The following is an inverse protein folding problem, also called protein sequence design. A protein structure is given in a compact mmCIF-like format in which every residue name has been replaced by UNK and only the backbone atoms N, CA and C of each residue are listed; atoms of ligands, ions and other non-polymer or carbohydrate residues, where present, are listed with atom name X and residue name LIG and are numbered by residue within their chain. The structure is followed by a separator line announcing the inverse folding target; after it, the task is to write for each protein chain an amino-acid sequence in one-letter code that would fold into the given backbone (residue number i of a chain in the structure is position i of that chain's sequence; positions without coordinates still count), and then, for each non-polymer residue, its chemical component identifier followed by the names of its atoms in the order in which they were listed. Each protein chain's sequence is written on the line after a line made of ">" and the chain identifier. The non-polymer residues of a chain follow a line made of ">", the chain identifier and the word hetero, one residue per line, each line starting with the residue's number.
data_IF_999222502841
#
_entry.id   IF_999222502841
#
_cell.length_a   1.000
_cell.length_b   1.000
_cell.length_c   1.000
_cell.angle_alpha   90.00
_cell.angle_beta   90.00
_cell.angle_gamma   90.00
#
_symmetry.space_group_name_H-M   'P 1'
#
loop_
_entity.id
_entity.type
_entity.pdbx_description
1 polymer ?
#
# COMPACT_ATOMS: atom_id res chain seq x y z
N UNK A 1 -16.96 18.46 73.64
CA UNK A 1 -15.95 19.35 74.48
C UNK A 1 -14.82 18.56 75.50
N UNK A 2 -13.80 18.87 75.07
CA UNK A 2 -12.88 18.91 76.01
C UNK A 2 -12.20 17.85 76.63
N UNK A 3 -11.08 17.48 76.38
CA UNK A 3 -10.19 17.39 76.89
C UNK A 3 -10.26 17.04 78.19
N UNK A 4 -8.70 16.77 79.24
CA UNK A 4 -8.45 16.65 80.10
C UNK A 4 -8.71 15.12 81.15
N UNK A 5 -8.03 14.75 81.98
CA UNK A 5 -6.63 14.66 82.31
C UNK A 5 -5.43 13.44 83.11
N UNK A 6 -4.57 13.65 82.88
CA UNK A 6 -3.74 13.02 84.14
C UNK A 6 -3.94 11.37 84.87
N UNK A 7 -2.77 10.67 84.83
CA UNK A 7 -1.72 10.58 86.37
C UNK A 7 -0.64 9.41 86.04
N UNK A 8 0.35 9.78 85.70
CA UNK A 8 1.55 9.70 86.58
C UNK A 8 2.00 8.25 86.96
N UNK A 9 3.00 7.67 87.17
CA UNK A 9 4.50 7.49 87.23
C UNK A 9 5.31 6.74 87.18
N UNK A 10 6.67 6.73 87.58
CA UNK A 10 7.79 6.11 87.82
C UNK A 10 8.79 5.12 86.71
N UNK A 11 9.63 5.50 86.45
CA UNK A 11 10.85 5.66 86.20
C UNK A 11 11.40 3.89 86.63
N UNK A 12 12.56 3.13 85.74
CA UNK A 12 13.65 3.26 85.15
C UNK A 12 14.75 2.10 84.98
N UNK A 13 15.72 2.68 83.95
CA UNK A 13 16.70 1.63 83.65
C UNK A 13 16.67 0.63 82.77
N UNK A 14 17.49 0.13 81.28
CA UNK A 14 18.82 0.20 81.08
C UNK A 14 19.17 -1.75 81.03
N UNK A 15 19.46 -2.48 80.34
CA UNK A 15 20.36 -1.73 78.93
C UNK A 15 20.71 -3.33 77.86
N UNK A 16 20.87 -2.96 76.62
CA UNK A 16 21.55 -3.85 75.94
C UNK A 16 21.12 -5.62 75.90
N UNK A 17 20.36 -6.39 74.49
CA UNK A 17 21.68 -7.15 73.22
C UNK A 17 20.61 -7.74 72.27
N UNK A 18 21.00 -7.25 70.96
CA UNK A 18 21.01 -7.62 70.04
C UNK A 18 20.10 -9.21 68.87
N UNK A 19 19.69 -8.96 67.75
CA UNK A 19 19.11 -10.12 67.17
C UNK A 19 18.07 -10.15 65.94
N UNK A 20 18.52 -9.18 64.84
CA UNK A 20 17.38 -9.66 63.64
C UNK A 20 17.50 -11.38 63.48
N UNK A 21 15.88 -10.74 62.96
CA UNK A 21 15.55 -11.71 62.02
C UNK A 21 13.87 -11.75 61.88
N UNK A 22 12.76 -10.54 60.81
CA UNK A 22 12.02 -10.74 60.72
C UNK A 22 12.09 -11.11 59.08
N UNK A 23 10.97 -12.42 58.92
CA UNK A 23 11.04 -12.58 56.94
C UNK A 23 10.18 -11.81 56.78
N UNK A 24 10.30 -11.62 55.15
CA UNK A 24 9.44 -10.60 55.05
C UNK A 24 8.46 -11.76 53.80
N UNK A 25 7.61 -11.73 53.80
CA UNK A 25 6.77 -12.34 52.89
C UNK A 25 6.29 -11.16 51.97
N UNK A 26 6.86 -11.78 50.78
CA UNK A 26 6.76 -11.01 49.33
C UNK A 26 5.47 -11.45 48.55
N UNK A 27 4.34 -10.92 48.33
CA UNK A 27 3.04 -11.66 47.85
C UNK A 27 3.27 -11.39 46.25
N UNK A 28 4.20 -12.43 45.79
CA UNK A 28 3.98 -12.56 44.07
C UNK A 28 2.76 -12.46 43.45
N UNK A 29 2.23 -10.92 43.19
CA UNK A 29 0.84 -11.05 42.13
C UNK A 29 1.99 -11.42 40.66
N UNK A 30 1.40 -12.96 40.67
CA UNK A 30 1.36 -13.45 39.21
C UNK A 30 0.34 -12.58 38.20
N UNK A 31 1.43 -11.18 37.23
CA UNK A 31 0.42 -11.01 36.25
C UNK A 31 0.69 -12.29 35.25
N UNK A 32 -0.46 -12.71 34.70
CA UNK A 32 -0.64 -13.59 33.21
C UNK A 32 -0.87 -12.06 32.24
N UNK A 33 0.79 -12.49 31.88
CA UNK A 33 0.95 -11.66 30.26
C UNK A 33 -0.07 -11.99 29.27
N UNK A 34 -1.43 -11.49 29.33
CA UNK A 34 -1.85 -11.96 27.93
C UNK A 34 -1.07 -12.04 26.46
N UNK A 35 -0.71 -13.13 26.57
CA UNK A 35 0.04 -13.08 24.62
C UNK A 35 -1.40 -12.90 23.69
N UNK A 36 -1.44 -11.39 23.24
CA UNK A 36 -2.14 -11.28 22.31
C UNK A 36 -1.65 -11.77 20.75
N UNK A 37 -2.22 -12.67 20.52
CA UNK A 37 -1.35 -13.45 19.15
C UNK A 37 -1.55 -12.39 17.99
N UNK A 38 -0.44 -12.13 17.48
CA UNK A 38 -0.41 -11.36 16.29
C UNK A 38 -0.72 -12.06 15.37
N UNK A 39 -1.98 -11.86 14.85
CA UNK A 39 -2.43 -12.52 13.53
C UNK A 39 -1.98 -11.37 12.11
N UNK A 40 -0.55 -12.29 11.93
CA UNK A 40 0.76 -11.81 11.26
C UNK A 40 -0.19 -12.51 9.80
N UNK A 41 -1.03 -11.58 9.15
CA UNK A 41 -1.12 -11.96 7.60
C UNK A 41 0.16 -12.12 6.77
N UNK A 42 0.20 -13.61 6.39
CA UNK A 42 1.18 -13.81 5.62
C UNK A 42 1.09 -13.35 4.32
N UNK A 43 2.03 -13.27 3.14
CA UNK A 43 1.67 -12.46 2.09
C UNK A 43 2.65 -13.78 1.24
N UNK A 44 2.42 -13.87 -0.11
CA UNK A 44 3.66 -14.47 -0.93
C UNK A 44 4.52 -13.51 -1.18
N UNK A 45 5.56 -13.67 -1.95
CA UNK A 45 6.66 -13.32 -2.42
C UNK A 45 5.53 -12.16 -4.02
N UNK A 46 6.27 -10.96 -4.79
CA UNK A 46 5.73 -10.66 -6.38
C UNK A 46 5.79 -11.92 -6.94
N UNK A 47 4.50 -12.25 -7.59
CA UNK A 47 4.38 -13.60 -8.50
C UNK A 47 4.39 -12.83 -10.07
N UNK A 48 4.58 -13.18 -10.88
CA UNK A 48 4.29 -12.94 -12.26
C UNK A 48 3.33 -13.18 -12.82
N UNK A 49 2.90 -12.93 -12.88
CA UNK A 49 0.98 -13.10 -13.72
C UNK A 49 0.82 -13.24 -15.07
N UNK A 50 1.95 -12.17 -15.59
CA UNK A 50 1.93 -11.87 -17.53
C UNK A 50 2.47 -12.89 -18.13
N UNK A 51 1.68 -13.72 -18.72
CA UNK A 51 2.44 -15.01 -19.51
C UNK A 51 3.48 -14.38 -20.65
N UNK A 52 2.90 -13.63 -21.50
CA UNK A 52 3.57 -12.71 -22.41
C UNK A 52 3.35 -11.37 -21.55
N UNK A 53 4.30 -10.09 -22.67
CA UNK A 53 4.68 -8.88 -22.01
C UNK A 53 3.13 -8.40 -22.52
N UNK A 54 2.61 -7.81 -21.57
CA UNK A 54 1.39 -6.68 -22.33
C UNK A 54 1.59 -5.06 -22.30
N UNK A 55 1.06 -5.02 -23.32
CA UNK A 55 0.88 -3.19 -24.12
C UNK A 55 -0.04 -2.59 -24.08
N UNK A 56 -0.10 -1.43 -23.79
CA UNK A 56 -1.03 -0.91 -23.88
C UNK A 56 -0.84 0.62 -24.58
N UNK A 57 -1.79 1.51 -24.56
CA UNK A 57 -1.19 2.66 -26.29
C UNK A 57 -2.39 3.93 -25.26
N UNK A 58 -1.85 5.39 -25.92
CA UNK A 58 -2.23 6.33 -24.65
C UNK A 58 -4.31 6.50 -25.52
N UNK A 59 -4.49 6.27 -26.58
CA UNK A 59 -6.01 6.04 -27.43
C UNK A 59 -6.15 5.43 -27.50
N UNK A 60 -7.73 5.43 -28.45
CA UNK A 60 -8.37 4.03 -29.74
C UNK A 60 -8.76 3.08 -28.67
N UNK A 61 -9.08 3.13 -27.37
CA UNK A 61 -9.58 1.84 -26.42
C UNK A 61 -8.59 0.52 -27.06
N UNK A 62 -7.24 0.91 -26.47
CA UNK A 62 -6.19 0.11 -26.70
C UNK A 62 -5.60 -0.53 -25.66
N UNK A 63 -6.08 -0.88 -24.51
CA UNK A 63 -5.15 -1.54 -23.51
C UNK A 63 -4.74 -2.51 -23.52
N UNK A 64 -3.83 -3.04 -22.46
CA UNK A 64 -3.08 -4.49 -22.77
C UNK A 64 -3.55 -5.18 -21.95
N UNK A 65 -3.77 -6.49 -21.98
CA UNK A 65 -4.71 -7.77 -21.18
C UNK A 65 -3.92 -8.72 -20.53
N UNK A 66 -4.21 -9.20 -19.83
CA UNK A 66 -3.60 -11.03 -19.25
C UNK A 66 -5.13 -11.02 -18.58
N UNK A 67 -4.77 -12.76 -18.81
CA UNK A 67 -5.72 -13.56 -17.81
C UNK A 67 -4.62 -14.41 -16.90
N UNK A 68 -5.50 -14.54 -15.74
CA UNK A 68 -4.86 -15.00 -14.46
C UNK A 68 -4.80 -16.35 -14.36
N UNK A 69 -3.62 -16.88 -15.25
CA UNK A 69 -3.50 -18.70 -14.95
C UNK A 69 -2.82 -19.18 -13.89
N UNK A 70 -1.63 -18.40 -12.90
CA UNK A 70 -1.47 -19.04 -12.05
C UNK A 70 -2.04 -19.24 -10.47
N UNK A 71 -2.71 -18.13 -10.14
CA UNK A 71 -3.79 -18.96 -8.77
C UNK A 71 -4.97 -17.95 -8.55
N UNK A 72 -6.10 -18.62 -8.04
CA UNK A 72 -7.12 -17.68 -7.55
C UNK A 72 -6.50 -17.23 -5.88
N UNK A 73 -6.83 -16.06 -5.80
CA UNK A 73 -6.54 -15.71 -4.25
C UNK A 73 -6.96 -13.85 -3.86
N UNK A 74 -6.61 -13.72 -2.63
CA UNK A 74 -6.79 -12.24 -2.64
C UNK A 74 -5.51 -11.36 -2.59
N UNK A 75 -5.74 -10.24 -3.69
CA UNK A 75 -4.91 -9.64 -4.41
C UNK A 75 -4.46 -8.15 -3.43
N UNK A 76 -3.58 -8.29 -2.86
CA UNK A 76 -3.06 -6.66 -2.01
C UNK A 76 -2.09 -6.33 -2.85
N UNK A 77 -1.26 -6.25 -4.18
CA UNK A 77 -0.70 -5.54 -4.71
C UNK A 77 -0.52 -5.68 -6.26
N UNK A 78 -0.46 -4.88 -7.18
CA UNK A 78 0.20 -5.18 -8.48
C UNK A 78 1.42 -4.42 -8.63
N UNK A 79 2.02 -5.01 -9.29
CA UNK A 79 3.72 -4.03 -9.67
C UNK A 79 3.60 -4.34 -11.39
N UNK A 80 3.72 -3.43 -12.16
CA UNK A 80 4.00 -3.61 -13.14
C UNK A 80 5.89 -2.94 -13.41
N UNK A 81 6.18 -3.78 -14.30
CA UNK A 81 7.71 -3.68 -14.48
C UNK A 81 7.80 -3.10 -16.06
N UNK A 82 8.51 -2.05 -16.40
CA UNK A 82 8.66 -1.84 -17.85
C UNK A 82 9.43 -2.43 -18.73
N UNK A 83 9.19 -2.87 -19.85
CA UNK A 83 9.75 -3.96 -20.68
C UNK A 83 10.65 -3.13 -21.62
N UNK A 84 9.40 -2.10 -22.55
CA UNK A 84 10.17 -1.57 -23.65
C UNK A 84 8.83 -0.19 -23.75
N UNK A 85 9.23 0.81 -24.98
CA UNK A 85 8.40 1.45 -25.30
C UNK A 85 8.15 2.89 -24.50
N UNK A 86 7.41 3.88 -24.76
CA UNK A 86 7.01 5.26 -24.34
C UNK A 86 5.89 5.70 -24.70
N UNK A 87 4.91 6.48 -23.47
CA UNK A 87 3.97 7.14 -23.82
C UNK A 87 3.83 8.64 -23.49
N UNK A 88 3.23 9.39 -24.29
CA UNK A 88 2.65 10.49 -24.22
C UNK A 88 1.21 11.01 -23.76
N UNK A 89 1.04 12.12 -23.75
CA UNK A 89 -0.37 12.83 -23.68
C UNK A 89 -0.23 13.70 -24.61
N UNK A 90 0.35 14.12 -25.29
CA UNK A 90 0.61 15.16 -26.10
C UNK A 90 1.56 15.09 -27.57
N UNK A 91 1.54 15.28 -28.40
CA UNK A 91 2.12 15.36 -29.76
C UNK A 91 3.90 15.49 -29.74
N UNK A 92 4.17 16.33 -29.04
CA UNK A 92 5.52 16.99 -28.54
C UNK A 92 6.55 15.38 -27.93
N UNK A 93 7.39 14.83 -28.71
CA UNK A 93 8.12 13.72 -27.96
C UNK A 93 9.35 14.10 -26.70
N UNK A 94 9.33 15.19 -26.09
CA UNK A 94 10.01 15.66 -24.90
C UNK A 94 9.33 15.52 -23.71
N UNK A 95 7.96 14.58 -24.05
CA UNK A 95 6.70 14.61 -23.22
C UNK A 95 6.45 13.48 -23.10
N UNK A 96 7.66 11.85 -23.77
CA UNK A 96 7.81 11.14 -23.98
C UNK A 96 8.10 10.48 -21.92
N UNK A 97 7.03 9.61 -21.52
CA UNK A 97 7.32 9.06 -20.31
C UNK A 97 6.89 7.34 -20.29
N UNK A 98 7.38 6.62 -19.20
CA UNK A 98 6.95 5.43 -19.16
C UNK A 98 5.21 5.19 -18.70
N UNK A 99 5.10 6.18 -17.71
CA UNK A 99 3.60 5.85 -16.53
C UNK A 99 2.88 6.99 -16.99
N UNK A 100 2.93 8.43 -18.13
CA UNK A 100 2.21 9.33 -17.87
C UNK A 100 2.33 10.56 -19.00
N UNK A 101 3.54 11.54 -18.20
CA UNK A 101 3.56 12.47 -19.24
C UNK A 101 4.63 13.50 -18.31
N UNK A 102 5.76 12.99 -19.32
CA UNK A 102 6.93 13.53 -18.63
C UNK A 102 7.21 15.03 -18.58
N UNK A 103 7.38 15.60 -17.24
CA UNK A 103 7.27 16.86 -16.74
C UNK A 103 6.23 18.06 -17.92
N UNK A 104 5.30 17.36 -18.23
CA UNK A 104 4.35 18.42 -18.50
C UNK A 104 3.70 19.11 -17.62
N UNK A 105 3.39 20.55 -18.10
CA UNK A 105 3.50 21.44 -16.86
C UNK A 105 2.05 21.15 -16.18
N UNK A 106 0.98 21.18 -17.20
CA UNK A 106 -0.55 20.76 -16.89
C UNK A 106 -0.73 19.54 -15.51
N UNK A 107 0.20 18.34 -15.68
CA UNK A 107 0.33 17.42 -14.73
C UNK A 107 1.43 17.10 -14.04
N UNK A 108 2.45 18.09 -13.90
CA UNK A 108 3.16 17.90 -12.91
C UNK A 108 3.24 17.47 -11.21
N UNK A 109 1.87 17.72 -11.05
CA UNK A 109 1.77 17.40 -9.69
C UNK A 109 0.70 16.54 -9.87
N UNK A 110 0.50 15.63 -11.02
CA UNK A 110 0.06 13.99 -10.58
C UNK A 110 0.68 13.65 -12.17
N UNK A 111 1.92 13.10 -12.20
CA UNK A 111 2.21 12.84 -13.16
C UNK A 111 1.91 11.26 -13.82
N UNK A 112 1.33 10.77 -13.21
CA UNK A 112 0.96 9.32 -13.61
C UNK A 112 -0.48 9.14 -13.84
N UNK A 113 -0.61 8.08 -15.17
CA UNK A 113 -1.69 7.84 -15.60
C UNK A 113 -2.07 6.46 -16.17
N UNK A 114 -1.22 5.68 -15.50
CA UNK A 114 -1.92 4.17 -15.93
C UNK A 114 -2.54 3.62 -14.97
N UNK A 115 -3.90 2.92 -15.52
CA UNK A 115 -4.39 2.32 -14.76
C UNK A 115 -5.16 1.11 -15.17
N UNK A 116 -4.77 0.05 -13.83
CA UNK A 116 -5.60 -1.42 -13.40
C UNK A 116 -6.59 -1.23 -13.46
N UNK A 117 -7.60 -2.32 -14.79
CA UNK A 117 -8.92 -2.64 -14.22
C UNK A 117 -9.10 -3.66 -14.28
N UNK A 118 -10.52 -4.18 -13.96
CA UNK A 118 -10.95 -5.89 -14.41
C UNK A 118 -11.39 -5.76 -15.70
N UNK A 119 -12.25 -6.64 -16.62
CA UNK A 119 -12.64 -7.07 -17.43
C UNK A 119 -13.56 -6.31 -17.70
N UNK A 120 -14.48 -5.91 -17.14
CA UNK A 120 -15.35 -4.50 -16.71
C UNK A 120 -15.12 -3.21 -17.10
N UNK A 121 -13.69 -2.66 -17.02
CA UNK A 121 -13.07 -1.47 -16.84
C UNK A 121 -13.16 -0.82 -15.40
N UNK A 122 -13.51 -1.69 -14.18
CA UNK A 122 -13.76 -1.09 -12.97
C UNK A 122 -12.38 -1.55 -12.85
N UNK A 123 -12.06 0.55 -12.61
CA UNK A 123 -10.60 0.44 -11.79
C UNK A 123 -10.20 -0.58 -10.53
N UNK A 124 -9.67 -0.60 -10.74
CA UNK A 124 -8.63 -1.73 -9.45
C UNK A 124 -7.74 -0.77 -8.89
N UNK A 125 -6.74 -0.71 -9.43
CA UNK A 125 -5.85 0.38 -9.15
C UNK A 125 -5.57 1.71 -10.19
N UNK A 126 -4.98 3.01 -9.61
CA UNK A 126 -4.72 3.39 -8.17
C UNK A 126 -6.05 3.25 -7.64
N UNK A 127 -6.21 3.55 -5.98
CA UNK A 127 -7.01 3.53 -5.27
C UNK A 127 -7.96 5.09 -5.45
N UNK A 128 -9.38 5.05 -5.73
CA UNK A 128 -9.80 6.21 -6.40
C UNK A 128 -9.94 7.50 -5.23
N UNK A 129 -8.67 7.43 -4.08
CA UNK A 129 -8.71 8.76 -3.13
C UNK A 129 -7.32 8.92 -3.71
N UNK A 130 -6.70 8.24 -4.32
CA UNK A 130 -4.98 8.79 -5.06
C UNK A 130 -5.74 9.29 -6.77
N UNK A 131 -6.64 9.09 -7.20
CA UNK A 131 -7.18 10.02 -8.51
C UNK A 131 -6.78 11.36 -7.79
N UNK A 132 -6.31 12.01 -8.57
CA UNK A 132 -6.03 13.40 -8.62
C UNK A 132 -7.73 14.01 -9.76
N UNK A 133 -8.27 15.15 -9.14
CA UNK A 133 -9.58 15.85 -9.56
C UNK A 133 -9.70 16.25 -11.31
N UNK A 134 -8.40 16.10 -12.00
CA UNK A 134 -8.87 15.91 -13.41
C UNK A 134 -9.11 14.36 -14.22
N UNK A 135 -9.87 14.52 -15.24
CA UNK A 135 -11.40 14.05 -15.78
C UNK A 135 -10.20 12.65 -16.42
N UNK A 136 -9.16 12.78 -16.91
CA UNK A 136 -7.79 11.95 -17.16
C UNK A 136 -7.47 10.94 -16.68
N UNK A 137 -7.64 11.26 -15.09
CA UNK A 137 -7.38 10.19 -14.12
C UNK A 137 -5.59 9.89 -13.77
N UNK A 138 -5.23 11.45 -13.49
CA UNK A 138 -3.97 11.55 -12.81
C UNK A 138 -3.70 11.50 -11.85
N UNK A 139 -3.03 11.10 -11.24
CA UNK A 139 -2.59 10.93 -9.62
C UNK A 139 -0.66 11.17 -9.65
N UNK A 140 -0.53 10.81 -8.49
CA UNK A 140 0.96 10.80 -7.86
C UNK A 140 0.74 9.75 -7.08
N UNK A 141 2.29 9.17 -7.30
CA UNK A 141 2.69 8.17 -6.04
C UNK A 141 4.22 8.20 -5.42
N UNK A 142 4.10 8.30 -4.00
CA UNK A 142 5.37 8.61 -3.42
C UNK A 142 6.68 7.59 -4.06
N UNK A 143 7.63 8.32 -3.84
CA UNK A 143 8.77 8.26 -4.55
C UNK A 143 8.88 7.28 -6.46
N UNK A 144 7.74 7.77 -7.02
CA UNK A 144 7.19 7.55 -7.91
C UNK A 144 7.31 8.22 -9.45
N UNK A 145 8.73 8.33 -10.39
CA UNK A 145 8.33 9.35 -11.84
C UNK A 145 8.32 8.87 -12.84
N UNK A 146 7.41 9.27 -13.19
CA UNK A 146 6.52 9.07 -14.60
C UNK A 146 7.05 8.55 -15.52
N UNK A 147 8.88 9.01 -16.03
CA UNK A 147 10.02 9.01 -16.70
C UNK A 147 11.30 7.94 -16.30
N UNK A 148 11.39 7.96 -14.97
CA UNK A 148 12.54 7.51 -14.61
C UNK A 148 12.95 5.81 -13.85
N UNK A 149 10.66 6.21 -12.96
CA UNK A 149 10.61 4.56 -12.50
C UNK A 149 10.50 3.47 -13.26
N UNK A 150 11.52 2.41 -12.82
CA UNK A 150 11.53 1.01 -14.00
C UNK A 150 9.88 0.30 -13.05
N UNK A 151 9.42 0.52 -12.24
CA UNK A 151 8.74 0.01 -11.80
C UNK A 151 7.85 0.79 -11.12
N UNK A 152 6.41 0.75 -11.33
CA UNK A 152 5.36 1.27 -10.87
C UNK A 152 4.31 0.17 -9.92
N UNK A 153 4.54 0.48 -8.79
CA UNK A 153 3.78 -0.41 -7.89
C UNK A 153 2.86 0.49 -6.89
N UNK A 154 1.57 -0.95 -7.05
CA UNK A 154 0.25 -0.52 -6.35
C UNK A 154 -0.13 -1.34 -5.01
N UNK A 155 -0.33 -0.87 -3.90
CA UNK A 155 -0.36 -1.97 -2.64
C UNK A 155 -1.79 -0.99 -2.21
N UNK A 156 -2.63 -2.42 -1.25
CA UNK A 156 -3.33 -1.91 -0.98
C UNK A 156 -4.18 -3.15 0.14
N UNK A 157 -3.67 -3.02 1.44
CA UNK A 157 -3.31 -4.39 2.14
C UNK A 157 -4.78 -4.19 2.67
N UNK A 158 -5.40 -2.99 2.99
CA UNK A 158 -6.79 -2.50 3.97
C UNK A 158 -7.54 -3.22 2.90
N UNK A 159 -7.69 -2.92 1.93
CA UNK A 159 -8.75 -3.41 1.22
C UNK A 159 -8.41 -4.19 -0.41
N UNK A 160 -8.08 -5.76 -0.02
CA UNK A 160 -7.64 -6.60 -1.48
C UNK A 160 -8.66 -6.81 -2.18
N UNK A 161 -8.69 -7.35 -3.30
CA UNK A 161 -9.60 -7.61 -4.34
C UNK A 161 -9.26 -9.31 -4.71
N UNK A 162 -10.58 -10.05 -4.79
CA UNK A 162 -10.57 -11.15 -5.11
C UNK A 162 -9.71 -11.59 -6.86
N UNK A 163 -8.89 -12.16 -7.25
CA UNK A 163 -8.32 -12.31 -8.28
C UNK A 163 -8.53 -14.07 -9.32
N UNK A 164 -9.89 -14.22 -9.54
CA UNK A 164 -10.29 -15.83 -9.79
C UNK A 164 -9.06 -15.96 -10.43
N UNK A 165 -9.13 -17.32 -11.39
CA UNK A 165 -8.60 -18.16 -12.06
C UNK A 165 -8.97 -17.71 -13.30
N UNK A 166 -8.45 -17.69 -14.63
CA UNK A 166 -8.75 -17.31 -15.99
C UNK A 166 -9.88 -16.19 -16.15
N UNK A 167 -9.31 -15.49 -14.76
CA UNK A 167 -10.55 -13.68 -15.21
C UNK A 167 -8.81 -12.68 -15.55
N UNK A 168 -9.91 -11.26 -16.53
CA UNK A 168 -8.99 -10.30 -17.12
C UNK A 168 -9.06 -9.79 -16.28
N UNK A 169 -7.13 -9.31 -16.71
CA UNK A 169 -7.00 -7.82 -16.07
C UNK A 169 -6.47 -7.12 -17.18
N UNK A 170 -6.82 -5.23 -17.25
CA UNK A 170 -6.63 -4.57 -17.78
C UNK A 170 -5.71 -3.48 -17.69
N UNK A 171 -4.54 -3.14 -18.53
CA UNK A 171 -3.57 -2.05 -18.17
C UNK A 171 -4.02 -0.95 -19.14
N UNK A 172 -4.58 0.32 -18.88
CA UNK A 172 -5.09 1.84 -19.64
C UNK A 172 -4.19 2.50 -19.63
N UNK A 173 -4.32 3.34 -20.52
CA UNK A 173 -3.59 4.89 -20.07
C UNK A 173 -5.04 5.26 -19.45
N UNK A 174 -5.13 6.24 -18.80
CA UNK A 174 -5.94 6.89 -17.77
C UNK A 174 -7.41 7.36 -18.79
N UNK A 175 -6.76 8.76 -20.01
CA UNK A 175 -7.07 9.07 -20.83
C UNK A 175 -7.86 8.50 -21.56
N UNK A 176 -7.24 7.35 -22.44
CA UNK A 176 -7.64 6.61 -23.10
C UNK A 176 -9.08 5.58 -22.77
N UNK A 177 -9.13 4.95 -21.21
CA UNK A 177 -10.07 4.75 -20.89
C UNK A 177 -11.52 5.87 -19.98
N UNK A 178 -10.76 6.98 -20.44
CA UNK A 178 -11.89 8.07 -20.04
C UNK A 178 -12.28 8.44 -21.42
N UNK A 179 -12.16 7.96 -22.47
CA UNK A 179 -12.03 8.29 -23.73
C UNK A 179 -11.65 10.50 -23.57
N UNK A 180 -10.79 11.05 -22.35
CA UNK A 180 -10.58 12.08 -22.51
C UNK A 180 -9.45 12.96 -22.62
N UNK A 181 -9.57 13.89 -24.00
CA UNK A 181 -8.16 14.21 -24.42
C UNK A 181 -7.40 13.47 -25.32
N UNK A 182 -7.64 12.26 -25.58
CA UNK A 182 -6.32 11.34 -26.08
C UNK A 182 -6.26 11.74 -27.44
N UNK A 183 -6.85 12.97 -27.75
CA UNK A 183 -6.50 12.61 -29.83
C UNK A 183 -5.35 13.01 -30.26
N UNK A 184 -3.94 13.65 -29.35
CA UNK A 184 -2.79 13.36 -29.53
C UNK A 184 -1.61 12.99 -28.40
N UNK A 185 -2.62 11.62 -27.78
CA UNK A 185 -1.81 10.66 -27.54
C UNK A 185 -0.68 10.20 -28.16
N UNK A 186 0.39 9.81 -27.88
CA UNK A 186 1.57 9.16 -28.92
C UNK A 186 1.90 7.72 -27.96
N UNK A 187 2.27 6.92 -28.75
CA UNK A 187 3.62 5.70 -28.06
C UNK A 187 2.73 4.45 -27.62
N UNK A 188 3.08 3.38 -27.49
CA UNK A 188 2.76 2.43 -26.85
C UNK A 188 3.86 1.88 -26.06
N UNK A 189 3.61 1.28 -24.62
CA UNK A 189 4.36 0.81 -23.38
C UNK A 189 4.08 -0.63 -23.07
N UNK A 190 4.83 -1.74 -22.87
CA UNK A 190 5.00 -2.83 -22.66
C UNK A 190 5.51 -3.30 -21.08
N UNK A 191 5.13 -4.16 -20.36
CA UNK A 191 5.33 -4.00 -19.19
C UNK A 191 4.89 -5.87 -19.10
N UNK A 192 5.89 -5.85 -17.53
CA UNK A 192 5.39 -7.63 -16.92
C UNK A 192 4.71 -7.10 -15.56
N UNK A 193 3.50 -7.90 -15.85
CA UNK A 193 2.58 -7.54 -14.78
C UNK A 193 3.02 -8.83 -13.26
N UNK A 194 3.03 -8.64 -11.75
CA UNK A 194 3.69 -8.90 -11.08
C UNK A 194 2.33 -8.82 -9.87
N UNK A 195 1.72 -9.97 -9.09
CA UNK A 195 0.61 -9.65 -8.17
C UNK A 195 1.12 -10.02 -6.72
N UNK A 196 1.00 -9.56 -6.01
CA UNK A 196 0.83 -9.87 -4.19
C UNK A 196 0.15 -10.15 -3.97
N UNK A 197 -0.01 -11.78 -3.21
CA UNK A 197 -1.22 -12.77 -2.58
C UNK A 197 -1.16 -12.56 -1.05
N UNK A 198 -2.63 -12.53 -0.34
CA UNK A 198 -3.04 -12.65 0.82
C UNK A 198 -2.84 -14.24 0.64
N UNK A 199 -1.55 -14.73 2.19
CA UNK A 199 -1.72 -16.26 1.97
C UNK A 199 -2.98 -16.62 3.12
#
# INVERSE_FOLDING_TARGET
>A
MLIVKQFQSYHSIMLFYVGLAVLSFCSFVSSTAVIQEDQSSSYTDWIKISANQVCFEGRHNRPGSLHNYVKAGLVVGIKLVHLSGRIRCVSLVEYDSRWGCGHYAPFKPNPLNVIVTDRYDQILFPRKENLGPHHGLWYWLPFTHSVESKELVFTNFGTPFNFPQNEEMKIWYGEDLRNWAEGDNQGRVCVEVYAKFLN
#
